data_IF_347606631087
#
_entry.id   IF_347606631087
#
_cell.length_a   1.000
_cell.length_b   1.000
_cell.length_c   1.000
_cell.angle_alpha   90.00
_cell.angle_beta   90.00
_cell.angle_gamma   90.00
#
_symmetry.space_group_name_H-M   'P 1'
#
loop_
_entity.id
_entity.type
_entity.pdbx_description
1 polymer ?
#
# COMPACT_ATOMS: atom_id res chain seq x y z
N UNK A 1 -22.11 -17.70 10.78
CA UNK A 1 -20.26 -17.56 11.09
C UNK A 1 -20.17 -16.74 9.41
N UNK A 2 -20.38 -15.80 9.00
CA UNK A 2 -19.57 -15.25 7.42
C UNK A 2 -18.78 -14.87 8.69
N UNK A 3 -17.59 -15.24 7.33
CA UNK A 3 -16.67 -15.57 7.24
C UNK A 3 -16.39 -14.40 6.86
N UNK A 4 -15.96 -13.24 6.87
CA UNK A 4 -16.20 -12.06 6.52
C UNK A 4 -14.80 -11.79 5.26
N UNK A 5 -15.58 -12.23 4.47
CA UNK A 5 -14.66 -12.23 3.04
C UNK A 5 -13.80 -10.33 2.82
N UNK A 6 -13.97 -9.92 3.51
CA UNK A 6 -13.38 -8.70 3.21
C UNK A 6 -12.09 -8.30 4.45
N UNK A 7 -12.24 -8.86 5.26
CA UNK A 7 -11.25 -9.42 6.38
C UNK A 7 -10.12 -9.84 5.92
N UNK A 8 -10.23 -11.18 5.32
CA UNK A 8 -8.86 -11.92 3.69
C UNK A 8 -8.59 -11.16 3.05
N UNK A 9 -9.49 -10.59 2.68
CA UNK A 9 -8.45 -9.66 1.27
C UNK A 9 -7.83 -8.63 2.05
N UNK A 10 -7.94 -7.77 2.74
CA UNK A 10 -7.60 -6.76 3.50
C UNK A 10 -6.18 -7.01 3.86
N UNK A 11 -6.02 -8.45 5.08
CA UNK A 11 -4.89 -9.28 5.56
C UNK A 11 -4.22 -9.01 4.24
N UNK A 12 -4.47 -9.22 3.04
CA UNK A 12 -3.43 -9.76 1.88
C UNK A 12 -2.67 -8.58 1.36
N UNK A 13 -4.00 -7.43 1.14
CA UNK A 13 -3.51 -5.97 0.76
C UNK A 13 -2.35 -5.50 1.61
N UNK A 14 -2.95 -5.37 3.09
CA UNK A 14 -1.94 -4.86 3.97
C UNK A 14 -0.20 -5.52 4.26
N UNK A 15 -0.12 -7.10 3.64
CA UNK A 15 0.78 -7.68 3.45
C UNK A 15 1.80 -7.30 2.45
N UNK A 16 0.49 -7.00 1.04
CA UNK A 16 1.83 -6.79 0.16
C UNK A 16 2.14 -4.96 0.23
N UNK A 17 2.05 -4.32 0.67
CA UNK A 17 1.89 -2.83 1.04
C UNK A 17 2.91 -3.22 2.16
N UNK A 18 2.93 -3.75 2.88
CA UNK A 18 4.11 -3.89 3.82
C UNK A 18 5.41 -3.96 3.24
N UNK A 19 5.48 -4.36 2.09
CA UNK A 19 6.68 -4.40 1.48
C UNK A 19 7.54 -3.27 0.65
N UNK A 20 8.27 -2.19 1.48
CA UNK A 20 8.49 -1.21 0.60
C UNK A 20 8.87 -1.45 -0.81
N UNK A 21 9.70 -2.19 -1.11
CA UNK A 21 9.97 -2.71 -2.08
C UNK A 21 8.98 -3.26 -3.50
N UNK A 22 7.86 -3.36 -3.26
CA UNK A 22 6.58 -3.86 -3.83
C UNK A 22 5.82 -2.33 -4.05
N UNK A 23 5.98 -1.81 -2.74
CA UNK A 23 5.11 0.21 -3.01
C UNK A 23 6.08 0.67 -4.64
N UNK A 24 7.66 0.56 -4.05
CA UNK A 24 8.79 1.46 -5.16
C UNK A 24 8.22 0.97 -7.09
N UNK A 25 8.24 -0.62 -6.54
CA UNK A 25 7.48 -1.15 -8.18
C UNK A 25 6.38 -0.56 -8.83
N UNK A 26 5.64 -0.25 -8.01
CA UNK A 26 4.28 -0.25 -7.98
C UNK A 26 4.23 1.16 -8.86
N UNK A 27 4.85 2.07 -7.89
CA UNK A 27 5.04 3.55 -8.23
C UNK A 27 5.92 3.79 -9.66
N UNK A 28 6.80 2.93 -10.04
CA UNK A 28 7.47 2.93 -10.92
C UNK A 28 6.99 2.36 -12.42
N UNK A 29 5.99 1.34 -11.87
CA UNK A 29 5.40 0.55 -13.62
C UNK A 29 4.37 1.21 -13.82
N UNK A 30 3.79 2.01 -12.91
CA UNK A 30 1.92 2.26 -13.23
C UNK A 30 1.84 3.94 -13.14
N UNK A 31 3.13 4.44 -12.60
CA UNK A 31 2.91 5.94 -12.90
C UNK A 31 3.89 6.67 -12.91
N UNK A 32 3.43 7.16 -14.59
CA UNK A 32 4.11 8.37 -15.57
C UNK A 32 4.53 9.85 -14.87
N UNK A 33 4.77 9.91 -13.45
CA UNK A 33 4.67 11.44 -13.17
C UNK A 33 6.16 11.91 -13.01
N UNK A 34 6.69 12.97 -13.57
CA UNK A 34 8.03 13.35 -13.18
C UNK A 34 8.06 13.09 -11.70
N UNK A 35 7.42 13.12 -10.61
CA UNK A 35 7.66 12.86 -9.26
C UNK A 35 8.38 12.19 -8.81
N UNK A 36 7.96 10.99 -9.44
CA UNK A 36 8.28 9.65 -9.13
C UNK A 36 9.59 9.20 -9.23
N UNK A 37 9.74 9.74 -10.22
CA UNK A 37 11.96 9.86 -10.15
C UNK A 37 12.72 10.85 -9.16
N UNK A 38 11.91 11.71 -8.56
CA UNK A 38 12.68 12.21 -7.63
C UNK A 38 12.43 11.94 -5.88
N UNK A 39 11.39 10.77 -5.77
CA UNK A 39 11.62 9.95 -4.48
C UNK A 39 12.64 9.39 -4.51
N UNK A 40 12.91 9.18 -3.03
CA UNK A 40 13.89 8.92 -2.51
C UNK A 40 13.24 7.12 -1.70
N UNK A 41 13.30 6.03 -1.97
CA UNK A 41 12.41 5.32 -2.21
C UNK A 41 13.16 4.31 -0.94
N UNK A 42 14.59 4.51 -0.55
CA UNK A 42 14.98 4.29 1.08
C UNK A 42 14.62 4.64 2.07
N UNK A 43 13.72 5.69 2.28
CA UNK A 43 13.22 6.32 3.09
C UNK A 43 11.44 6.04 3.50
N UNK A 44 11.63 5.07 2.64
CA UNK A 44 9.59 4.08 3.18
C UNK A 44 10.09 3.58 3.90
N UNK A 45 9.03 4.36 5.13
CA UNK A 45 9.05 3.48 6.12
C UNK A 45 7.22 3.46 6.21
N UNK A 46 6.94 2.05 7.34
CA UNK A 46 5.55 1.35 7.33
C UNK A 46 4.85 2.42 9.01
N UNK A 47 3.96 2.98 8.26
CA UNK A 47 3.20 3.82 9.37
C UNK A 47 1.75 3.12 9.67
N UNK A 48 1.99 2.84 11.14
CA UNK A 48 1.04 2.12 11.84
C UNK A 48 -0.49 2.38 12.07
N UNK A 49 -0.79 3.73 10.97
CA UNK A 49 -1.98 4.18 10.64
C UNK A 49 -3.43 3.33 10.26
N UNK A 50 -4.24 2.72 10.58
CA UNK A 50 -5.05 2.46 10.13
C UNK A 50 -6.24 3.91 9.73
N UNK A 51 -6.21 4.29 8.27
CA UNK A 51 -6.74 4.93 7.99
C UNK A 51 -8.24 3.89 7.11
N UNK A 52 -9.20 3.34 8.33
CA UNK A 52 -10.64 3.39 7.64
C UNK A 52 -11.45 5.39 7.41
N UNK A 53 -11.51 5.12 6.54
CA UNK A 53 -12.45 6.47 6.47
C UNK A 53 -14.30 5.72 6.78
N UNK A 54 -15.16 5.64 7.86
CA UNK A 54 -16.48 5.37 8.09
C UNK A 54 -17.07 5.48 7.17
N UNK A 55 -17.09 6.53 6.13
CA UNK A 55 -17.53 6.26 4.60
C UNK A 55 -17.68 5.75 3.62
N UNK A 56 -18.69 4.59 3.17
CA UNK A 56 -18.85 3.93 2.04
C UNK A 56 -20.34 3.91 1.80
#
# INVERSE_FOLDING_TARGET
>A
MEIDIADNHDRRYKYLFSHPGFVERLLTSFVDEPFVKELDFSTLERVNSTFVSEEF
#
